data_IF_847793858804
#
_entry.id   IF_847793858804
#
_cell.length_a   1.000
_cell.length_b   1.000
_cell.length_c   1.000
_cell.angle_alpha   90.00
_cell.angle_beta   90.00
_cell.angle_gamma   90.00
#
_symmetry.space_group_name_H-M   'P 1'
#
loop_
_entity.id
_entity.type
_entity.pdbx_description
1 polymer ?
#
# COMPACT_ATOMS: atom_id res chain seq x y z
N UNK A 1 -4.62 6.82 -26.57
CA UNK A 1 -3.20 6.88 -26.94
C UNK A 1 -3.08 8.59 -26.52
N UNK A 2 -1.99 8.31 -25.37
CA UNK A 2 -1.84 9.57 -24.88
C UNK A 2 -0.75 10.46 -26.20
N UNK A 3 -1.36 11.81 -26.57
CA UNK A 3 -0.37 11.85 -27.98
C UNK A 3 0.65 12.74 -27.21
N UNK A 4 1.58 11.90 -26.73
CA UNK A 4 2.88 12.65 -26.05
C UNK A 4 3.68 12.32 -26.93
N UNK A 5 4.94 13.08 -27.29
CA UNK A 5 6.01 12.80 -28.11
C UNK A 5 6.77 12.21 -27.27
N UNK A 6 7.90 11.12 -27.82
CA UNK A 6 9.15 10.25 -27.04
C UNK A 6 10.11 11.77 -26.72
N UNK A 7 10.43 12.86 -27.69
CA UNK A 7 10.91 13.70 -27.31
C UNK A 7 10.63 15.34 -25.91
N UNK A 8 9.06 14.83 -26.13
CA UNK A 8 8.34 15.69 -24.82
C UNK A 8 9.22 14.86 -23.67
N UNK A 9 9.09 13.41 -23.46
CA UNK A 9 9.33 12.87 -22.43
C UNK A 9 10.26 12.97 -21.58
N UNK A 10 11.16 12.90 -22.90
CA UNK A 10 13.35 13.48 -21.80
C UNK A 10 13.44 14.46 -21.56
N UNK A 11 12.36 15.97 -22.31
CA UNK A 11 12.26 17.18 -21.82
C UNK A 11 12.14 17.47 -20.52
N UNK A 12 11.26 16.12 -19.74
CA UNK A 12 10.58 16.09 -17.64
C UNK A 12 11.31 15.23 -17.34
N UNK A 13 11.84 14.07 -18.07
CA UNK A 13 12.50 13.08 -17.43
C UNK A 13 14.11 12.93 -18.49
N UNK A 14 14.92 13.40 -17.73
CA UNK A 14 16.60 13.11 -18.21
C UNK A 14 17.25 11.68 -18.37
N UNK A 15 16.53 10.42 -17.84
CA UNK A 15 16.50 8.83 -18.07
C UNK A 15 15.24 7.98 -18.09
N UNK A 16 15.27 6.54 -18.07
CA UNK A 16 14.58 6.07 -18.05
C UNK A 16 14.46 5.63 -16.44
N UNK A 17 15.52 5.85 -15.72
CA UNK A 17 15.53 5.23 -14.26
C UNK A 17 14.42 6.57 -13.53
N UNK A 18 15.06 7.86 -14.12
CA UNK A 18 13.86 8.84 -13.37
C UNK A 18 12.80 8.78 -13.70
N UNK A 19 12.21 8.10 -14.55
CA UNK A 19 10.65 7.54 -14.96
C UNK A 19 10.48 6.85 -14.14
N UNK A 20 10.75 5.43 -13.76
CA UNK A 20 10.81 4.54 -12.99
C UNK A 20 10.79 4.94 -11.50
N UNK A 21 11.86 5.47 -11.01
CA UNK A 21 12.12 6.48 -9.70
C UNK A 21 10.94 7.14 -9.51
N UNK A 22 10.21 7.75 -10.70
CA UNK A 22 8.71 8.80 -10.16
C UNK A 22 7.67 7.47 -10.17
N UNK A 23 7.71 6.69 -11.10
CA UNK A 23 6.47 6.06 -10.41
C UNK A 23 6.65 5.30 -9.26
N UNK A 24 7.67 4.87 -8.79
CA UNK A 24 7.61 3.80 -7.91
C UNK A 24 7.19 4.78 -6.50
N UNK A 25 7.57 6.21 -6.44
CA UNK A 25 7.49 7.06 -5.61
C UNK A 25 6.40 7.40 -5.51
N UNK A 26 5.56 7.48 -6.66
CA UNK A 26 3.92 7.83 -6.71
C UNK A 26 3.43 6.85 -5.93
N UNK A 27 3.95 5.69 -6.08
CA UNK A 27 3.10 4.78 -5.44
C UNK A 27 3.17 4.46 -3.66
N UNK A 28 4.36 4.86 -3.41
CA UNK A 28 4.60 4.83 -1.63
C UNK A 28 4.36 6.01 -1.50
N UNK A 29 4.47 7.14 -1.72
CA UNK A 29 4.48 8.39 -0.32
C UNK A 29 3.60 8.57 -0.39
N UNK A 30 2.27 8.31 -0.62
CA UNK A 30 0.70 8.40 0.20
C UNK A 30 0.63 7.19 0.71
N UNK A 31 1.12 6.09 0.78
CA UNK A 31 0.99 4.77 1.58
C UNK A 31 1.79 5.43 2.96
N UNK A 32 2.74 5.71 2.35
CA UNK A 32 3.44 6.00 4.06
C UNK A 32 2.96 6.95 4.73
N UNK A 33 2.56 8.18 4.01
CA UNK A 33 1.24 9.59 4.80
C UNK A 33 0.48 8.48 5.51
N UNK A 34 -0.21 8.01 4.81
CA UNK A 34 -1.52 7.15 5.43
C UNK A 34 -0.89 6.37 6.44
N UNK A 35 0.03 5.75 6.61
CA UNK A 35 0.25 4.78 7.49
C UNK A 35 0.82 5.33 8.92
N UNK A 36 1.64 6.73 8.38
CA UNK A 36 1.58 7.41 9.65
C UNK A 36 0.70 8.24 10.18
N UNK A 37 -0.58 8.45 9.74
CA UNK A 37 -1.85 9.13 10.72
C UNK A 37 -2.59 7.85 10.67
N UNK A 38 -3.04 6.73 10.49
CA UNK A 38 -3.30 5.67 10.85
C UNK A 38 -2.79 5.14 11.65
N UNK A 39 -1.42 5.05 12.63
CA UNK A 39 -0.67 4.73 13.55
C UNK A 39 -0.85 5.70 15.14
N UNK A 40 -1.54 7.08 14.81
CA UNK A 40 -1.38 7.70 15.71
C UNK A 40 -2.26 7.84 16.27
N UNK A 41 -3.77 7.13 15.39
CA UNK A 41 -5.58 7.20 15.45
C UNK A 41 -6.06 7.06 16.87
N UNK A 42 -6.67 7.02 17.57
CA UNK A 42 -7.36 6.60 19.05
C UNK A 42 -8.19 5.60 19.05
N UNK A 43 -7.60 4.38 18.25
CA UNK A 43 -8.21 2.97 17.83
C UNK A 43 -7.68 2.17 18.35
N UNK A 44 -7.76 0.70 17.88
CA UNK A 44 -7.26 -0.02 18.97
C UNK A 44 -6.40 -0.87 17.39
N UNK A 45 -5.17 -1.28 18.01
CA UNK A 45 -3.94 -1.62 17.18
C UNK A 45 -4.39 -2.61 15.82
N UNK A 46 -5.29 -3.62 16.15
CA UNK A 46 -6.41 -4.52 15.68
C UNK A 46 -6.59 -3.71 14.08
N UNK A 47 -7.83 -2.54 14.44
CA UNK A 47 -8.57 -2.12 13.91
C UNK A 47 -8.05 -0.98 12.61
N UNK A 48 -6.33 -0.21 13.98
CA UNK A 48 -5.33 0.14 12.76
C UNK A 48 -4.80 -0.39 11.66
N UNK A 49 -4.10 -1.94 12.31
CA UNK A 49 -3.36 -2.64 11.22
C UNK A 49 -4.65 -2.74 9.78
N UNK A 50 -5.78 -3.22 10.35
CA UNK A 50 -6.92 -3.53 9.33
C UNK A 50 -6.81 -2.45 8.51
N UNK A 51 -7.43 -1.46 8.66
CA UNK A 51 -7.39 -0.11 7.95
C UNK A 51 -5.98 0.46 7.18
N UNK A 52 -5.10 -0.05 7.81
CA UNK A 52 -3.81 0.10 6.83
C UNK A 52 -4.12 -1.05 5.72
N UNK A 53 -3.89 -2.06 6.07
CA UNK A 53 -3.88 -3.20 5.25
C UNK A 53 -4.83 -3.24 4.16
N UNK A 54 -6.12 -2.38 4.53
CA UNK A 54 -7.08 -2.62 3.36
C UNK A 54 -7.06 -1.28 2.75
N UNK A 55 -6.51 -0.25 3.08
CA UNK A 55 -6.40 1.11 2.37
C UNK A 55 -5.58 0.99 1.60
N UNK A 56 -4.16 0.27 1.26
CA UNK A 56 -2.80 -0.22 0.53
C UNK A 56 -3.29 -0.96 -0.55
N UNK A 57 -4.02 -2.55 0.30
CA UNK A 57 -4.62 -3.20 -0.84
C UNK A 57 -5.40 -2.20 -1.90
N UNK A 58 -6.31 -1.32 -1.40
CA UNK A 58 -7.23 -1.05 -2.34
C UNK A 58 -6.51 0.35 -3.64
N UNK A 59 -5.48 0.82 -2.36
CA UNK A 59 -4.67 1.73 -3.71
C UNK A 59 -3.86 1.08 -4.83
N UNK A 60 -3.05 -0.38 -4.22
CA UNK A 60 -2.78 -1.14 -5.49
C UNK A 60 -3.87 -1.56 -6.31
N UNK A 61 -4.74 -1.93 -6.26
CA UNK A 61 -5.65 -2.71 -6.97
C UNK A 61 -6.65 -0.99 -8.05
N UNK A 62 -6.45 0.36 -7.69
CA UNK A 62 -7.00 0.64 -7.89
C UNK A 62 -6.83 1.56 -9.17
N UNK A 63 -4.92 1.23 -9.44
CA UNK A 63 -4.30 1.83 -10.37
C UNK A 63 -4.64 0.97 -11.82
N UNK A 64 -4.89 2.26 -13.12
CA UNK A 64 -5.27 1.00 -14.41
C UNK A 64 -3.89 0.41 -14.86
N UNK A 65 -2.68 0.75 -14.40
CA UNK A 65 -1.87 -0.21 -14.51
C UNK A 65 -0.68 -0.74 -13.40
N UNK A 66 -0.62 -2.18 -13.40
CA UNK A 66 -0.06 -2.68 -12.05
C UNK A 66 1.22 -2.19 -11.74
N UNK A 67 1.78 -0.94 -11.61
CA UNK A 67 2.89 -0.56 -11.20
C UNK A 67 3.72 -0.97 -9.98
N UNK A 68 2.85 -1.59 -9.38
CA UNK A 68 3.96 -2.09 -8.21
C UNK A 68 5.16 -3.14 -8.42
N UNK A 69 4.98 -3.69 -9.41
CA UNK A 69 5.50 -4.47 -9.97
C UNK A 69 6.85 -4.34 -10.57
N UNK A 70 7.20 -3.07 -10.81
CA UNK A 70 8.06 -2.06 -11.34
C UNK A 70 9.16 -2.46 -9.77
N UNK A 71 8.69 -2.51 -8.80
CA UNK A 71 9.80 -2.56 -7.90
C UNK A 71 10.77 -3.92 -7.74
N UNK A 72 10.26 -5.36 -8.54
CA UNK A 72 10.74 -6.30 -8.90
C UNK A 72 11.65 -6.26 -10.19
N UNK A 73 12.04 -5.20 -10.88
CA UNK A 73 12.80 -4.99 -11.78
C UNK A 73 14.23 -4.91 -11.24
N UNK A 74 15.33 -5.55 -11.87
CA UNK A 74 16.88 -5.41 -11.10
C UNK A 74 16.77 -4.33 -11.16
N UNK A 75 16.55 -3.40 -12.15
CA UNK A 75 17.14 -2.13 -12.10
C UNK A 75 17.05 -1.38 -10.63
N UNK A 76 15.96 -1.52 -10.20
CA UNK A 76 15.27 -0.70 -8.64
C UNK A 76 16.32 -1.42 -7.46
N UNK A 77 17.08 -2.27 -7.57
CA UNK A 77 18.49 -3.04 -6.81
C UNK A 77 19.41 -1.70 -6.72
N UNK A 78 19.85 -0.76 -7.51
CA UNK A 78 20.68 0.04 -7.44
C UNK A 78 20.66 0.83 -6.97
N UNK A 79 21.68 2.05 -6.72
CA UNK A 79 21.53 3.28 -5.23
C UNK A 79 20.82 4.16 -5.61
N UNK A 80 20.61 4.82 -7.01
CA UNK A 80 20.02 5.10 -7.59
C UNK A 80 18.20 5.67 -7.18
N UNK A 81 17.81 4.21 -6.44
CA UNK A 81 16.21 3.91 -5.55
C UNK A 81 17.04 4.01 -4.62
N UNK A 82 17.78 4.65 -3.69
CA UNK A 82 17.55 4.40 -2.35
C UNK A 82 16.60 5.00 -1.50
N UNK A 83 16.17 6.36 -1.96
CA UNK A 83 15.15 7.01 -1.62
C UNK A 83 13.90 6.18 -1.63
N UNK A 84 13.67 5.35 -2.69
CA UNK A 84 12.54 4.73 -2.27
C UNK A 84 12.42 3.88 -1.32
N UNK A 85 13.66 3.31 -1.73
CA UNK A 85 13.76 1.84 -0.39
C UNK A 85 13.59 2.74 0.94
N UNK A 86 14.05 3.74 1.23
CA UNK A 86 13.91 4.35 2.68
C UNK A 86 12.49 4.69 3.24
N UNK A 87 11.47 4.72 1.78
CA UNK A 87 10.46 5.21 2.01
C UNK A 87 9.56 3.81 1.97
N UNK A 88 10.09 2.81 1.31
CA UNK A 88 9.34 1.54 1.71
C UNK A 88 9.36 1.10 3.00
N UNK A 89 10.93 1.00 3.13
CA UNK A 89 11.35 0.51 4.52
C UNK A 89 10.61 1.13 5.59
N UNK A 90 10.38 2.47 5.81
CA UNK A 90 9.55 3.50 6.97
C UNK A 90 8.06 2.55 6.92
N UNK A 91 7.47 2.82 5.08
CA UNK A 91 5.75 2.00 5.76
C UNK A 91 6.34 0.36 6.01
N UNK A 92 6.64 -0.48 5.50
CA UNK A 92 7.42 -1.95 6.00
C UNK A 92 7.13 -1.48 7.44
N UNK A 93 8.18 -0.52 8.24
CA UNK A 93 8.00 -0.25 9.63
C UNK A 93 6.95 -0.14 10.60
N UNK A 94 6.28 0.80 9.63
CA UNK A 94 4.87 0.90 10.87
C UNK A 94 3.72 -0.22 10.65
N UNK A 95 3.59 -0.90 9.53
CA UNK A 95 2.74 -2.21 9.83
C UNK A 95 3.56 -3.03 10.52
N UNK A 96 4.64 -3.14 11.05
CA UNK A 96 5.30 -4.20 11.82
C UNK A 96 5.12 -3.94 12.92
N UNK A 97 5.50 -2.16 13.38
CA UNK A 97 4.96 -1.76 14.68
C UNK A 97 3.81 -1.66 15.55
N UNK A 98 2.28 -1.58 14.25
CA UNK A 98 1.60 -1.49 15.02
C UNK A 98 0.93 -3.56 15.12
N UNK A 99 1.77 -4.17 14.10
CA UNK A 99 1.65 -5.47 14.22
C UNK A 99 2.36 -6.32 15.90
N UNK A 100 3.00 -5.25 16.50
CA UNK A 100 4.09 -5.39 17.47
C UNK A 100 3.08 -4.50 18.70
N UNK A 101 2.25 -4.16 18.62
CA UNK A 101 1.39 -3.44 19.49
C UNK A 101 0.33 -4.99 19.68
N UNK A 102 -0.14 -5.85 18.68
CA UNK A 102 -1.02 -7.27 18.72
C UNK A 102 -0.04 -7.98 19.72
N UNK A 103 0.63 -8.12 19.15
CA UNK A 103 1.08 -9.73 19.31
C UNK A 103 2.50 -10.20 20.16
N UNK A 104 3.34 -8.70 20.24
CA UNK A 104 4.46 -9.10 21.12
C UNK A 104 5.78 -9.03 19.93
N UNK A 105 7.09 -9.22 20.15
CA UNK A 105 8.23 -9.32 19.84
C UNK A 105 8.14 -10.87 19.34
N UNK A 106 7.13 -10.70 17.67
CA UNK A 106 6.97 -12.04 17.26
C UNK A 106 7.77 -12.03 15.20
N UNK A 107 7.90 -12.98 15.10
CA UNK A 107 8.58 -13.21 13.78
C UNK A 107 7.20 -12.88 12.96
N UNK A 108 5.93 -13.26 13.17
CA UNK A 108 4.96 -12.87 12.65
C UNK A 108 4.37 -11.64 11.96
N UNK A 109 5.03 -10.79 13.07
CA UNK A 109 4.53 -9.56 13.08
C UNK A 109 5.29 -8.42 11.35
N UNK A 110 5.96 -9.28 10.86
CA UNK A 110 6.51 -8.94 9.09
C UNK A 110 5.46 -9.53 8.44
N UNK A 111 5.20 -10.46 8.57
CA UNK A 111 3.78 -11.24 7.48
C UNK A 111 2.37 -10.32 7.16
N UNK A 112 2.08 -9.13 7.57
CA UNK A 112 0.82 -8.44 7.68
C UNK A 112 1.17 -7.42 6.12
N UNK A 113 2.28 -7.18 6.22
CA UNK A 113 2.85 -5.96 4.74
C UNK A 113 3.53 -6.90 3.90
N UNK A 114 3.34 -8.32 3.78
CA UNK A 114 3.94 -9.02 2.26
C UNK A 114 1.94 -9.62 2.29
N UNK A 115 1.22 -9.92 3.06
CA UNK A 115 -0.01 -10.49 2.71
C UNK A 115 -0.11 -9.38 1.96
N UNK A 116 -0.22 -7.76 2.42
CA UNK A 116 -0.89 -6.70 1.80
C UNK A 116 -0.12 -6.29 -0.01
N UNK A 117 1.36 -6.87 -0.25
CA UNK A 117 1.41 -6.68 -1.30
C UNK A 117 1.34 -7.73 -2.04
N UNK A 118 0.80 -9.30 -1.70
CA UNK A 118 0.51 -10.38 -2.50
C UNK A 118 -0.79 -9.65 -3.74
N UNK A 119 -1.49 -8.47 -3.08
CA UNK A 119 -2.40 -7.53 -4.52
C UNK A 119 -1.79 -7.21 -5.74
N UNK A 120 -0.61 -6.95 -5.14
CA UNK A 120 0.34 -7.35 -6.89
C UNK A 120 0.42 -8.29 -8.16
N UNK A 121 0.35 -9.22 -6.88
CA UNK A 121 0.65 -10.36 -7.74
C UNK A 121 -1.29 -11.16 -8.37
N UNK A 122 -1.64 -11.08 -7.38
CA UNK A 122 -2.96 -11.05 -7.29
C UNK A 122 -4.16 -10.68 -8.72
N UNK A 123 -3.63 -9.16 -8.99
CA UNK A 123 -4.06 -8.38 -10.01
C UNK A 123 -3.28 -8.75 -11.35
N UNK A 124 -4.58 -8.63 -12.30
CA UNK A 124 -4.23 -8.89 -13.28
C UNK A 124 -3.33 -7.79 -14.08
N UNK A 125 -2.35 -7.96 -15.18
CA UNK A 125 -1.56 -7.52 -15.73
C UNK A 125 -1.51 -6.99 -16.99
N UNK A 126 -3.11 -6.71 -17.03
CA UNK A 126 -3.85 -6.83 -18.80
C UNK A 126 -4.21 -5.48 -19.31
N UNK A 127 -4.02 -4.54 -18.25
CA UNK A 127 -4.48 -2.99 -18.27
C UNK A 127 -6.04 -2.88 -18.02
N UNK A 128 -6.51 -4.21 -17.50
CA UNK A 128 -7.90 -4.03 -16.92
C UNK A 128 -7.96 -3.29 -15.35
N UNK A 129 -9.03 -2.03 -15.65
CA UNK A 129 -9.32 -1.88 -14.36
C UNK A 129 -10.83 -2.23 -13.69
N UNK A 130 -9.75 -2.51 -12.35
CA UNK A 130 -11.47 -3.22 -11.63
C UNK A 130 -12.14 -1.61 -11.73
N UNK A 131 -13.82 -2.40 -11.47
CA UNK A 131 -14.99 -0.92 -11.35
C UNK A 131 -14.20 -0.23 -10.66
N UNK A 132 -14.77 0.97 -10.67
CA UNK A 132 -14.28 2.68 -10.04
C UNK A 132 -14.66 2.11 -8.69
N UNK A 133 -13.16 2.34 -7.99
CA UNK A 133 -13.21 2.39 -6.49
C UNK A 133 -13.75 3.62 -6.05
N UNK A 134 -14.88 3.59 -5.24
CA UNK A 134 -15.38 4.97 -4.78
C UNK A 134 -14.47 5.21 -3.30
N UNK A 135 -14.23 5.71 -2.87
CA UNK A 135 -13.55 6.43 -1.28
C UNK A 135 -14.47 5.47 -0.78
N UNK A 136 -15.84 5.42 -0.89
CA UNK A 136 -16.87 5.45 0.26
C UNK A 136 -16.75 3.81 0.56
N UNK A 137 -15.87 2.84 -0.47
CA UNK A 137 -15.98 1.13 -0.34
C UNK A 137 -14.31 0.69 -0.07
N UNK A 138 -14.47 -0.54 0.19
CA UNK A 138 -13.67 -1.38 -0.16
C UNK A 138 -13.74 -2.46 -0.96
N UNK A 139 -12.91 -2.78 -2.07
CA UNK A 139 -13.01 -3.81 -2.56
C UNK A 139 -12.96 -5.31 -1.65
N UNK A 140 -13.50 -6.42 -2.40
CA UNK A 140 -13.57 -7.76 -1.52
C UNK A 140 -12.18 -8.40 -0.88
N UNK A 141 -11.34 -8.23 -2.48
CA UNK A 141 -9.97 -8.59 -2.47
C UNK A 141 -9.27 -7.63 -0.88
N UNK A 142 -9.38 -6.29 -0.83
CA UNK A 142 -8.86 -5.65 0.09
C UNK A 142 -9.02 -6.01 1.34
N UNK A 143 -10.56 -6.17 1.61
CA UNK A 143 -11.51 -7.13 2.70
C UNK A 143 -10.55 -8.41 3.37
N UNK A 144 -10.37 -9.12 2.29
CA UNK A 144 -10.06 -10.79 2.23
C UNK A 144 -8.67 -10.34 3.06
N UNK A 145 -7.65 -9.69 1.95
CA UNK A 145 -6.35 -9.58 2.75
C UNK A 145 -6.21 -8.55 3.98
N UNK A 146 -6.97 -7.78 4.57
CA UNK A 146 -7.31 -7.26 5.90
C UNK A 146 -7.07 -8.42 6.87
N UNK A 147 -8.32 -9.34 6.61
CA UNK A 147 -8.64 -10.49 7.57
C UNK A 147 -7.51 -11.50 7.98
N UNK A 148 -6.63 -12.01 6.59
CA UNK A 148 -5.71 -12.66 6.60
C UNK A 148 -4.48 -12.13 7.20
N UNK A 149 -4.47 -10.63 7.31
CA UNK A 149 -3.56 -9.75 7.91
C UNK A 149 -3.60 -10.15 9.68
N UNK A 150 -5.12 -10.09 9.76
CA UNK A 150 -5.37 -10.07 11.62
C UNK A 150 -4.98 -11.84 11.73
N UNK A 151 -5.71 -12.73 10.72
CA UNK A 151 -5.78 -14.27 11.03
C UNK A 151 -4.40 -14.62 11.21
N UNK A 152 -3.26 -14.00 10.55
CA UNK A 152 -1.55 -14.76 10.90
C UNK A 152 -1.33 -14.39 12.03
N UNK A 153 -1.90 -12.57 12.85
CA UNK A 153 -1.18 -12.79 14.07
C UNK A 153 -2.24 -13.50 15.04
N UNK A 154 -3.15 -14.13 14.71
CA UNK A 154 -4.03 -14.73 16.05
C UNK A 154 -4.89 -13.70 16.76
N UNK A 155 -5.08 -12.90 16.04
CA UNK A 155 -5.77 -11.36 16.59
C UNK A 155 -7.97 -11.68 16.12
N UNK A 156 -8.33 -11.25 17.38
CA UNK A 156 -9.70 -10.92 16.40
C UNK A 156 -10.43 -10.31 15.65
N UNK A 157 -11.14 -10.43 14.97
CA UNK A 157 -11.50 -9.66 13.87
C UNK A 157 -12.03 -8.59 14.18
N UNK A 158 -11.92 -7.17 14.01
CA UNK A 158 -13.21 -5.92 15.06
C UNK A 158 -14.83 -6.33 14.64
N UNK A 159 -15.54 -5.84 14.77
CA UNK A 159 -17.21 -6.43 15.10
C UNK A 159 -16.81 -4.65 13.90
N UNK A 160 -17.82 -4.90 12.80
CA UNK A 160 -17.96 -3.78 11.78
C UNK A 160 -16.68 -2.66 11.86
N UNK A 161 -15.88 -3.71 11.48
CA UNK A 161 -14.40 -3.84 10.69
C UNK A 161 -13.92 -2.81 9.62
N UNK A 162 -15.11 -2.94 8.63
CA UNK A 162 -15.19 -2.54 7.49
C UNK A 162 -15.68 -0.37 7.28
N UNK A 163 -16.67 -0.72 8.32
CA UNK A 163 -17.33 0.39 8.10
C UNK A 163 -16.04 1.98 9.32
N UNK A 164 -15.65 0.85 10.46
CA UNK A 164 -15.14 1.70 11.29
C UNK A 164 -13.81 1.93 10.10
N UNK A 165 -12.83 1.24 9.82
CA UNK A 165 -12.24 1.41 8.97
C UNK A 165 -12.29 2.93 7.82
N UNK A 166 -13.11 2.22 7.27
CA UNK A 166 -13.25 3.84 5.99
C UNK A 166 -13.44 4.96 6.88
N UNK A 167 -14.30 5.13 8.02
CA UNK A 167 -14.12 6.15 9.01
C UNK A 167 -12.81 6.47 9.50
N UNK A 168 -11.70 5.70 10.15
CA UNK A 168 -10.15 5.69 10.50
C UNK A 168 -9.53 6.41 9.00
N UNK A 169 -9.84 6.00 7.33
CA UNK A 169 -8.81 6.21 6.37
C UNK A 169 -9.62 7.20 6.04
N UNK A 170 -10.70 7.96 6.14
CA UNK A 170 -11.61 9.08 5.97
C UNK A 170 -10.78 10.11 6.81
N UNK A 171 -10.86 10.15 8.43
CA UNK A 171 -10.31 10.90 9.02
C UNK A 171 -8.69 10.95 9.12
N UNK A 172 -7.84 9.71 8.63
CA UNK A 172 -6.11 10.18 8.18
C UNK A 172 -6.07 11.14 7.02
N UNK A 173 -6.85 10.77 5.66
CA UNK A 173 -7.27 11.61 4.85
C UNK A 173 -7.45 13.50 5.16
N UNK A 174 -8.11 13.50 6.10
CA UNK A 174 -8.61 14.73 6.22
C UNK A 174 -7.15 15.62 7.13
N UNK A 175 -6.00 15.03 7.66
CA UNK A 175 -4.91 15.76 8.47
C UNK A 175 -4.20 16.19 7.28
#
# INVERSE_FOLDING_TARGET
AVGIRQASLYYHFPSKTEIFLTLLKSTVAPSTVLAGDLSTLDASPELRLWALVAAEARLLLSTKWNVGRLYQLPIVASDEFEEYHGQRAALTNTFREIATEILGADPRTELPFHITMSAIEMRPNDGTVPSPLSDESLPDTAIMLADAALAVLGAELPADRVNQSLQLIKQADER
#
